data_IF_039239977276
#
_entry.id   IF_039239977276
#
_cell.length_a   1.000
_cell.length_b   1.000
_cell.length_c   1.000
_cell.angle_alpha   90.00
_cell.angle_beta   90.00
_cell.angle_gamma   90.00
#
_symmetry.space_group_name_H-M   'P 1'
#
loop_
_entity.id
_entity.type
_entity.pdbx_description
1 polymer ?
#
# COMPACT_ATOMS: atom_id res chain seq x y z
N UNK A 1 -31.09 -58.64 -11.25
CA UNK A 1 -30.18 -58.19 -10.56
C UNK A 1 -29.05 -59.34 -11.68
N UNK A 2 -29.60 -59.93 -12.07
CA UNK A 2 -28.41 -60.73 -13.34
C UNK A 2 -27.51 -59.74 -14.29
N UNK A 3 -28.46 -59.10 -14.48
CA UNK A 3 -28.11 -57.82 -15.90
C UNK A 3 -26.40 -57.11 -15.40
N UNK A 4 -26.46 -56.33 -14.26
CA UNK A 4 -25.44 -56.04 -13.56
C UNK A 4 -24.37 -56.61 -13.82
N UNK A 5 -24.32 -58.14 -13.13
CA UNK A 5 -23.69 -59.11 -13.34
C UNK A 5 -23.03 -59.55 -14.71
N UNK A 6 -23.94 -59.57 -15.16
CA UNK A 6 -23.46 -60.58 -16.66
C UNK A 6 -22.28 -58.99 -17.60
N UNK A 7 -23.15 -57.82 -17.44
CA UNK A 7 -22.58 -56.62 -17.92
C UNK A 7 -20.67 -56.43 -17.59
N UNK A 8 -20.57 -56.52 -15.97
CA UNK A 8 -19.13 -56.75 -15.53
C UNK A 8 -18.80 -58.15 -15.55
N UNK A 9 -19.40 -59.03 -16.26
CA UNK A 9 -18.60 -60.68 -16.52
C UNK A 9 -17.77 -60.38 -18.37
N UNK A 10 -18.66 -59.65 -19.11
CA UNK A 10 -18.31 -58.85 -20.57
C UNK A 10 -17.47 -57.82 -20.13
N UNK A 11 -17.35 -57.42 -19.98
CA UNK A 11 -16.37 -56.32 -19.51
C UNK A 11 -15.02 -56.98 -19.30
N UNK A 12 -15.11 -57.55 -17.94
CA UNK A 12 -14.17 -58.28 -18.04
C UNK A 12 -13.51 -59.32 -18.66
N UNK A 13 -13.99 -60.11 -19.81
CA UNK A 13 -13.58 -60.71 -21.05
C UNK A 13 -13.05 -60.12 -21.44
N UNK A 14 -13.71 -58.68 -22.03
CA UNK A 14 -12.87 -57.92 -23.06
C UNK A 14 -11.36 -57.19 -22.93
N UNK A 15 -11.63 -57.00 -21.62
CA UNK A 15 -10.14 -57.29 -20.98
C UNK A 15 -9.38 -57.45 -21.16
N UNK A 16 -9.54 -59.17 -21.08
CA UNK A 16 -8.95 -60.36 -20.72
C UNK A 16 -8.63 -60.57 -22.30
N UNK A 17 -9.32 -60.03 -23.08
CA UNK A 17 -8.90 -60.23 -24.64
C UNK A 17 -7.80 -58.82 -25.05
N UNK A 18 -7.83 -58.30 -24.54
CA UNK A 18 -6.52 -57.44 -24.94
C UNK A 18 -5.07 -57.65 -24.75
N UNK A 19 -4.27 -57.08 -25.56
CA UNK A 19 -2.65 -57.41 -25.16
C UNK A 19 -1.74 -57.14 -24.12
N UNK A 20 -1.32 -57.83 -23.95
CA UNK A 20 -0.52 -57.85 -22.43
C UNK A 20 -0.06 -56.40 -21.99
N UNK A 21 0.46 -55.28 -23.27
CA UNK A 21 0.29 -53.58 -22.74
C UNK A 21 -0.58 -53.00 -22.26
N UNK A 22 -1.88 -52.80 -22.79
CA UNK A 22 -2.91 -52.31 -22.76
C UNK A 22 -3.69 -52.79 -21.38
N UNK A 23 -3.54 -53.85 -20.89
CA UNK A 23 -3.74 -54.15 -19.46
C UNK A 23 -3.40 -53.75 -18.71
N UNK A 24 -2.08 -53.31 -18.42
CA UNK A 24 -1.36 -52.85 -17.31
C UNK A 24 -1.63 -51.20 -17.64
N UNK A 25 -1.73 -50.94 -18.31
CA UNK A 25 -2.06 -49.27 -18.87
C UNK A 25 -3.00 -48.39 -18.55
N UNK A 26 -4.46 -49.69 -18.32
CA UNK A 26 -5.77 -49.15 -17.89
C UNK A 26 -6.07 -49.36 -16.89
N UNK A 27 -5.66 -49.90 -15.83
CA UNK A 27 -5.95 -49.31 -14.53
C UNK A 27 -4.51 -48.56 -14.02
N UNK A 28 -3.43 -48.38 -14.91
CA UNK A 28 -2.75 -47.23 -14.43
C UNK A 28 -2.79 -45.73 -14.80
N UNK A 29 -3.91 -45.38 -15.99
CA UNK A 29 -4.12 -44.32 -16.03
C UNK A 29 -4.90 -43.42 -15.07
N UNK A 30 -5.54 -43.99 -14.87
CA UNK A 30 -6.61 -43.91 -13.50
C UNK A 30 -5.85 -43.28 -11.91
N UNK A 31 -4.63 -44.24 -11.88
CA UNK A 31 -3.94 -44.21 -10.59
C UNK A 31 -3.23 -42.92 -10.57
N UNK A 32 -2.39 -42.98 -12.44
CA UNK A 32 -1.47 -41.41 -12.37
C UNK A 32 -2.60 -40.33 -12.44
N UNK A 33 -3.75 -40.42 -12.69
CA UNK A 33 -4.57 -39.16 -12.48
C UNK A 33 -4.90 -38.33 -10.75
N UNK A 34 -5.16 -40.16 -10.31
CA UNK A 34 -4.97 -39.40 -8.88
C UNK A 34 -3.92 -38.71 -8.20
N UNK A 35 -2.96 -39.26 -8.37
CA UNK A 35 -1.29 -38.74 -7.59
C UNK A 35 -1.33 -37.36 -8.46
N UNK A 36 -1.66 -37.17 -9.59
CA UNK A 36 -1.41 -36.06 -10.11
C UNK A 36 -2.27 -34.63 -9.71
N UNK A 37 -3.76 -35.20 -9.39
CA UNK A 37 -4.51 -33.92 -8.72
C UNK A 37 -4.35 -33.81 -7.17
N UNK A 38 -3.37 -34.99 -6.74
CA UNK A 38 -3.52 -35.02 -5.04
C UNK A 38 -1.89 -34.01 -5.22
N UNK A 39 -0.90 -34.02 -6.37
CA UNK A 39 -0.16 -33.75 -5.96
C UNK A 39 -0.23 -31.39 -6.73
N UNK A 40 -1.30 -31.56 -7.40
CA UNK A 40 -1.61 -29.86 -7.30
C UNK A 40 -2.35 -29.58 -5.72
N UNK A 41 -2.85 -29.85 -5.44
CA UNK A 41 -3.25 -29.28 -4.24
C UNK A 41 -2.34 -28.69 -3.07
N UNK A 42 -1.64 -28.63 -3.05
CA UNK A 42 -0.59 -28.36 -2.09
C UNK A 42 0.46 -27.17 -2.16
N UNK A 43 0.30 -26.16 -3.10
CA UNK A 43 0.98 -25.31 -3.99
C UNK A 43 0.09 -23.37 -3.57
N UNK A 44 -0.62 -23.59 -3.26
CA UNK A 44 -1.33 -22.21 -2.67
C UNK A 44 -1.36 -21.89 -0.95
N UNK A 45 -0.30 -22.38 -0.07
CA UNK A 45 -0.09 -21.57 0.60
C UNK A 45 1.44 -20.41 0.27
N UNK A 46 0.86 -19.21 -0.05
CA UNK A 46 1.06 -18.33 -0.42
C UNK A 46 1.62 -18.05 1.22
N UNK A 47 2.88 -17.97 1.03
CA UNK A 47 3.74 -17.93 2.94
C UNK A 47 3.64 -16.27 2.26
N UNK A 48 2.89 -15.41 3.70
CA UNK A 48 2.97 -14.05 4.04
C UNK A 48 4.44 -13.45 4.66
N UNK A 49 5.66 -13.88 4.19
CA UNK A 49 6.81 -13.43 4.56
C UNK A 49 6.40 -11.79 4.84
N UNK A 50 6.26 -11.74 6.14
CA UNK A 50 6.56 -10.04 7.12
C UNK A 50 7.53 -9.74 6.93
N UNK A 51 8.01 -9.33 5.76
CA UNK A 51 9.44 -8.20 6.16
C UNK A 51 9.32 -6.94 7.00
N UNK A 52 10.57 -7.67 7.92
CA UNK A 52 10.45 -6.42 9.25
C UNK A 52 10.76 -5.26 8.92
N UNK A 53 10.57 -4.21 8.68
CA UNK A 53 11.03 -2.65 8.36
C UNK A 53 11.00 -2.05 9.40
N UNK A 54 11.36 -0.70 9.80
CA UNK A 54 11.40 0.23 10.19
C UNK A 54 10.23 0.91 10.22
N UNK A 55 9.27 1.18 10.78
CA UNK A 55 7.73 1.92 11.48
C UNK A 55 7.63 3.17 11.35
N UNK A 56 7.79 4.22 10.23
CA UNK A 56 7.60 5.78 10.70
C UNK A 56 6.67 6.17 11.11
N UNK A 57 5.84 6.55 12.22
CA UNK A 57 4.87 6.83 12.45
C UNK A 57 4.99 8.39 12.28
N UNK A 58 3.85 9.05 11.59
CA UNK A 58 4.34 10.64 11.23
C UNK A 58 2.84 11.69 11.83
N UNK A 59 3.40 12.23 12.78
CA UNK A 59 2.11 12.71 13.63
C UNK A 59 2.03 14.59 13.18
N UNK A 60 1.21 14.79 12.23
CA UNK A 60 1.05 16.17 11.53
C UNK A 60 0.10 16.95 12.83
N UNK A 61 1.32 17.93 13.13
CA UNK A 61 0.41 18.80 13.97
C UNK A 61 0.18 20.22 13.48
N UNK A 62 -1.06 20.93 12.88
CA UNK A 62 -1.68 22.11 12.67
C UNK A 62 -1.03 23.60 13.67
N UNK A 63 -0.31 23.99 13.06
CA UNK A 63 0.48 25.11 13.88
C UNK A 63 0.22 26.64 13.01
N UNK A 64 -0.04 27.60 13.75
CA UNK A 64 0.27 29.02 12.99
C UNK A 64 1.77 29.57 13.11
N UNK A 65 1.94 29.83 12.41
CA UNK A 65 3.57 30.67 12.17
C UNK A 65 3.60 32.23 12.48
N UNK A 66 4.32 32.36 13.33
CA UNK A 66 4.57 34.02 14.12
C UNK A 66 6.22 34.09 13.43
N UNK A 67 5.80 35.67 13.47
CA UNK A 67 7.07 36.49 12.76
C UNK A 67 8.43 36.29 14.43
N UNK A 68 9.57 36.24 13.93
CA UNK A 68 11.08 35.59 14.79
C UNK A 68 11.10 36.79 15.68
N UNK A 69 10.65 38.07 15.16
CA UNK A 69 10.79 39.71 16.09
C UNK A 69 9.49 40.47 15.76
N UNK A 70 8.52 40.90 16.73
CA UNK A 70 7.88 41.58 16.21
C UNK A 70 7.91 42.93 16.97
N UNK A 71 7.91 43.94 16.54
CA UNK A 71 7.74 45.35 16.88
C UNK A 71 7.00 46.53 17.34
N UNK A 72 6.36 47.30 18.50
CA UNK A 72 5.88 48.04 18.27
C UNK A 72 6.40 49.42 18.15
N UNK A 73 6.13 50.32 17.63
CA UNK A 73 6.73 51.55 17.33
C UNK A 73 5.58 52.60 18.17
N UNK A 74 6.14 53.09 19.15
CA UNK A 74 5.31 53.90 19.76
C UNK A 74 6.17 55.64 19.80
N UNK A 75 5.37 56.57 19.95
CA UNK A 75 5.98 57.69 20.17
C UNK A 75 5.78 58.41 21.14
N UNK A 76 7.02 59.07 22.09
CA UNK A 76 7.01 58.89 23.00
C UNK A 76 6.30 60.46 23.55
N UNK A 77 6.72 61.56 22.21
CA UNK A 77 6.47 63.06 22.69
C UNK A 77 5.04 63.28 21.64
N UNK A 78 3.96 64.12 22.41
CA UNK A 78 2.43 64.58 21.53
C UNK A 78 3.21 65.40 20.97
N UNK A 79 3.35 65.14 19.86
CA UNK A 79 3.33 65.77 18.24
C UNK A 79 3.14 65.58 17.08
N UNK A 80 2.47 66.43 16.12
CA UNK A 80 1.94 66.06 15.08
C UNK A 80 3.18 65.77 14.05
N UNK A 81 2.34 64.91 13.23
CA UNK A 81 3.26 64.25 12.36
C UNK A 81 2.81 65.11 11.25
N UNK A 82 4.26 65.34 10.53
CA UNK A 82 4.11 66.35 9.43
C UNK A 82 4.16 65.99 8.14
N UNK A 83 5.37 64.35 8.13
CA UNK A 83 5.22 63.25 7.26
C UNK A 83 5.79 62.10 7.23
N UNK A 84 5.18 61.01 6.48
CA UNK A 84 5.47 59.71 6.69
C UNK A 84 6.18 59.47 5.41
N UNK A 85 7.76 58.73 5.72
CA UNK A 85 8.49 58.29 4.57
C UNK A 85 8.58 56.51 4.30
N UNK A 86 7.76 55.98 4.79
CA UNK A 86 7.72 54.82 4.79
C UNK A 86 6.46 54.05 4.40
N UNK A 87 5.97 53.13 3.93
CA UNK A 87 4.47 52.48 3.34
C UNK A 87 4.31 51.57 3.98
N UNK A 88 3.00 50.93 4.42
CA UNK A 88 2.92 49.97 4.71
C UNK A 88 3.48 48.74 3.87
N UNK A 89 4.44 47.80 4.04
CA UNK A 89 4.81 46.64 3.63
C UNK A 89 6.43 46.76 3.10
N UNK A 90 7.25 48.71 3.02
CA UNK A 90 8.15 48.41 3.08
C UNK A 90 9.32 47.53 4.10
N UNK A 91 10.28 47.22 3.29
CA UNK A 91 11.78 46.71 4.19
C UNK A 91 12.49 47.84 4.70
N UNK A 92 12.35 47.68 5.81
CA UNK A 92 13.19 48.57 6.83
C UNK A 92 14.35 48.33 7.24
N UNK A 93 15.14 49.24 7.42
CA UNK A 93 16.48 48.66 8.19
C UNK A 93 16.73 49.63 9.78
N UNK A 94 17.11 49.14 10.48
CA UNK A 94 17.52 50.10 12.13
C UNK A 94 18.21 50.96 11.37
N UNK A 95 17.21 51.92 12.03
CA UNK A 95 17.57 53.55 12.32
C UNK A 95 17.06 54.63 11.13
N UNK A 96 16.59 53.56 9.90
CA UNK A 96 16.00 54.35 8.71
C UNK A 96 14.84 55.30 9.35
N UNK A 97 14.68 56.80 8.86
CA UNK A 97 13.65 57.46 9.71
C UNK A 97 12.44 57.11 9.06
N UNK A 98 11.27 56.87 9.91
CA UNK A 98 10.27 56.34 9.51
C UNK A 98 8.85 57.74 9.09
N UNK A 99 9.18 58.75 10.07
CA UNK A 99 8.39 59.74 10.05
C UNK A 99 9.02 61.26 10.51
N UNK A 100 8.68 62.56 10.42
CA UNK A 100 8.90 63.36 10.73
C UNK A 100 8.04 63.97 11.59
N UNK A 101 8.20 64.46 13.33
CA UNK A 101 7.07 65.58 13.84
C UNK A 101 7.61 66.45 14.47
N UNK A 102 6.52 67.34 14.22
CA UNK A 102 7.02 69.22 14.44
C UNK A 102 6.43 69.39 15.93
N UNK A 103 7.05 69.34 16.88
CA UNK A 103 6.42 70.31 18.27
C UNK A 103 5.76 71.53 18.05
#
# INVERSE_FOLDING_TARGET
MNVLIDKIKFWFSIYQSLRLPFRILLPLLPVLFLILFLSMKEKNKAEDIAVLGPVAEKVYGLGTVHSLNTFRFRVGVPTKITKVFVLEGDEVAPGRLCFNSKG
#
